data_IF_811535683785
#
_entry.id   IF_811535683785
#
_cell.length_a   1.000
_cell.length_b   1.000
_cell.length_c   1.000
_cell.angle_alpha   90.00
_cell.angle_beta   90.00
_cell.angle_gamma   90.00
#
_symmetry.space_group_name_H-M   'P 1'
#
loop_
_entity.id
_entity.type
_entity.pdbx_description
1 polymer ?
#
# COMPACT_ATOMS: atom_id res chain seq x y z
N UNK A 1 -22.29 25.00 -42.18
CA UNK A 1 -21.01 25.49 -41.63
C UNK A 1 -20.64 25.38 -40.06
N UNK A 2 -18.92 24.91 -40.14
CA UNK A 2 -18.96 24.54 -39.05
C UNK A 2 -18.06 25.71 -37.91
N UNK A 3 -18.09 25.57 -36.75
CA UNK A 3 -17.24 25.82 -36.04
C UNK A 3 -17.00 24.51 -34.66
N UNK A 4 -16.72 23.97 -34.20
CA UNK A 4 -15.73 22.60 -33.53
C UNK A 4 -15.51 23.28 -32.73
N UNK A 5 -16.18 22.87 -31.65
CA UNK A 5 -15.61 23.07 -30.16
C UNK A 5 -15.06 21.70 -29.78
N UNK A 6 -13.87 21.30 -30.27
CA UNK A 6 -12.57 20.29 -29.29
C UNK A 6 -12.03 20.89 -28.42
N UNK A 7 -13.34 20.83 -27.50
CA UNK A 7 -12.71 20.60 -25.70
C UNK A 7 -11.77 19.43 -25.96
N UNK A 8 -10.57 19.45 -26.10
CA UNK A 8 -9.69 18.22 -25.60
C UNK A 8 -10.20 17.79 -24.16
N UNK A 9 -10.95 16.93 -24.14
CA UNK A 9 -10.86 16.09 -22.64
C UNK A 9 -9.59 15.95 -22.17
N UNK A 10 -9.39 16.72 -21.41
CA UNK A 10 -7.73 16.56 -20.09
C UNK A 10 -8.01 14.86 -19.51
N UNK A 11 -7.41 13.98 -20.02
CA UNK A 11 -7.31 12.76 -20.15
C UNK A 11 -7.07 12.34 -18.45
N UNK A 12 -8.57 12.76 -18.29
CA UNK A 12 -8.90 12.38 -16.72
C UNK A 12 -8.68 10.93 -16.57
N UNK A 13 -7.35 11.17 -15.32
CA UNK A 13 -6.94 9.63 -14.98
C UNK A 13 -7.86 9.15 -14.18
N UNK A 14 -7.56 7.64 -14.65
CA UNK A 14 -8.75 6.83 -14.45
C UNK A 14 -8.90 6.39 -12.90
N UNK A 15 -7.61 6.77 -12.25
CA UNK A 15 -6.47 6.13 -11.23
C UNK A 15 -5.95 7.05 -10.46
N UNK A 16 -6.16 7.71 -9.71
CA UNK A 16 -5.72 8.77 -8.80
C UNK A 16 -5.08 8.30 -7.92
N UNK A 17 -4.67 7.67 -7.10
CA UNK A 17 -3.71 6.92 -6.43
C UNK A 17 -3.03 6.00 -6.99
N UNK A 18 -1.51 6.07 -7.27
CA UNK A 18 -0.90 4.87 -7.99
C UNK A 18 0.53 4.38 -6.96
N UNK A 19 0.58 3.25 -7.41
CA UNK A 19 1.24 2.58 -6.60
C UNK A 19 2.38 1.70 -7.49
N UNK A 20 3.53 1.50 -7.47
CA UNK A 20 4.86 0.88 -8.14
C UNK A 20 4.67 -0.07 -7.17
N UNK A 21 4.39 -1.04 -7.14
CA UNK A 21 4.86 -2.71 -6.59
C UNK A 21 6.40 -2.65 -6.42
N UNK A 22 6.82 -2.96 -5.19
CA UNK A 22 7.97 -3.05 -5.05
C UNK A 22 8.36 -5.08 -4.41
N UNK A 23 9.45 -5.39 -3.93
CA UNK A 23 9.55 -6.68 -3.51
C UNK A 23 9.29 -6.62 -1.88
N UNK A 24 9.00 -5.59 -0.91
CA UNK A 24 8.01 -5.40 -0.07
C UNK A 24 6.85 -5.65 -0.16
N UNK A 25 6.29 -5.16 -1.00
CA UNK A 25 4.63 -5.43 -1.16
C UNK A 25 4.44 -6.59 -1.82
N UNK A 26 5.09 -7.82 -2.18
CA UNK A 26 4.96 -8.79 -3.08
C UNK A 26 4.90 -10.14 -1.74
N UNK A 27 5.95 -9.64 -0.76
CA UNK A 27 6.46 -10.62 0.43
C UNK A 27 5.28 -10.27 1.27
N UNK A 28 5.28 -9.45 1.72
CA UNK A 28 4.31 -9.38 2.93
C UNK A 28 3.17 -9.89 2.79
N UNK A 29 2.07 -10.31 3.80
CA UNK A 29 0.80 -9.96 3.12
C UNK A 29 -0.18 -8.86 3.06
N UNK A 30 0.32 -7.70 3.36
CA UNK A 30 -0.11 -6.46 3.48
C UNK A 30 0.76 -5.63 2.16
N UNK A 31 -0.50 -4.42 1.95
CA UNK A 31 0.06 -3.92 0.45
C UNK A 31 0.15 -2.63 1.38
N UNK A 32 1.44 -2.12 1.80
CA UNK A 32 2.20 -0.88 2.24
C UNK A 32 1.68 0.62 1.63
N UNK A 33 1.12 0.98 2.23
CA UNK A 33 0.91 2.54 1.52
C UNK A 33 1.27 3.75 2.91
N UNK A 34 1.98 4.48 1.83
CA UNK A 34 2.98 5.27 2.89
C UNK A 34 2.36 6.62 2.75
N UNK A 35 1.57 7.51 3.61
CA UNK A 35 0.98 8.62 3.95
C UNK A 35 1.47 9.50 2.55
N UNK A 36 0.38 10.15 1.99
CA UNK A 36 0.49 11.26 1.24
C UNK A 36 -0.70 11.51 0.54
N UNK A 37 -0.68 12.72 0.33
CA UNK A 37 -1.87 14.17 -0.03
C UNK A 37 -2.79 13.51 -1.09
N UNK A 38 -2.18 12.63 -2.13
CA UNK A 38 -3.30 12.14 -3.31
C UNK A 38 -3.67 10.51 -2.49
N UNK A 39 -3.34 9.48 -1.59
CA UNK A 39 -4.03 9.02 -0.91
C UNK A 39 -5.21 9.46 0.23
N UNK A 40 -4.69 10.70 0.93
CA UNK A 40 -5.48 10.87 1.54
C UNK A 40 -6.86 12.09 1.27
N UNK A 41 -6.55 12.51 -0.05
CA UNK A 41 -7.90 13.01 -0.56
C UNK A 41 -8.72 11.91 -1.52
N UNK A 42 -7.87 11.13 -2.27
CA UNK A 42 -8.64 10.64 -3.16
C UNK A 42 -9.32 9.35 -2.51
N UNK A 43 -8.07 8.62 -1.29
CA UNK A 43 -8.93 7.42 -0.31
C UNK A 43 -9.89 7.85 0.30
N UNK A 44 -9.22 8.18 1.26
CA UNK A 44 -9.72 8.61 3.12
C UNK A 44 -10.73 9.80 3.05
N UNK A 45 -10.32 11.00 1.88
CA UNK A 45 -11.30 12.12 2.04
C UNK A 45 -12.91 11.29 1.34
N UNK A 46 -12.82 10.53 0.92
CA UNK A 46 -14.17 10.01 0.34
C UNK A 46 -15.11 8.53 1.32
N UNK A 47 -13.69 8.21 2.54
CA UNK A 47 -14.69 7.28 3.30
C UNK A 47 -15.38 8.04 4.63
N UNK A 48 -16.45 7.32 4.67
CA UNK A 48 -17.48 7.96 5.85
C UNK A 48 -16.99 8.25 7.56
N UNK A 49 -17.50 9.35 7.75
CA UNK A 49 -16.60 9.93 9.29
C UNK A 49 -16.59 8.78 10.31
N UNK A 50 -17.14 7.42 10.21
CA UNK A 50 -17.02 6.55 11.51
C UNK A 50 -15.74 5.73 11.05
N UNK A 51 -15.29 5.47 9.59
CA UNK A 51 -14.04 4.95 9.51
C UNK A 51 -12.84 5.69 9.37
N UNK A 52 -12.89 7.45 9.41
CA UNK A 52 -11.73 7.58 9.11
C UNK A 52 -11.59 7.94 10.76
N UNK A 53 -12.45 7.63 11.82
CA UNK A 53 -11.95 8.31 13.73
C UNK A 53 -11.92 6.70 13.74
N UNK A 54 -12.27 5.63 12.97
CA UNK A 54 -11.43 4.39 13.55
C UNK A 54 -10.33 4.45 12.94
N UNK A 55 -9.86 5.07 12.00
CA UNK A 55 -8.16 4.94 11.27
C UNK A 55 -7.75 5.73 12.46
N UNK A 56 -7.97 7.06 12.58
CA UNK A 56 -7.07 7.97 13.65
C UNK A 56 -7.25 7.10 15.09
N UNK A 57 -8.20 6.74 15.59
CA UNK A 57 -7.97 5.36 16.39
C UNK A 57 -7.14 4.17 16.58
N UNK A 58 -6.63 4.21 15.13
CA UNK A 58 -5.77 3.08 15.04
C UNK A 58 -6.14 1.48 14.99
N UNK A 59 -7.67 1.99 14.75
CA UNK A 59 -8.42 0.51 14.32
C UNK A 59 -8.92 0.23 13.49
N UNK A 60 -8.50 -0.81 13.02
CA UNK A 60 -9.00 -1.09 11.14
C UNK A 60 -10.60 -1.26 10.90
N UNK A 61 -10.31 -1.15 9.49
CA UNK A 61 -11.60 -0.37 8.80
C UNK A 61 -11.62 -2.00 8.07
N UNK A 62 -12.53 -2.72 7.73
CA UNK A 62 -13.23 -3.61 7.02
C UNK A 62 -13.89 -3.09 5.76
N UNK A 63 -13.16 -3.56 4.33
CA UNK A 63 -13.39 -3.27 3.06
C UNK A 63 -13.07 -4.27 2.06
N UNK A 64 -13.99 -3.71 0.56
CA UNK A 64 -13.72 -4.24 -0.41
C UNK A 64 -12.75 -4.28 -1.18
N UNK A 65 -12.25 -4.97 -1.69
CA UNK A 65 -11.31 -4.20 -2.85
C UNK A 65 -11.91 -5.47 -4.20
N UNK A 66 -12.07 -4.36 -5.57
CA UNK A 66 -12.85 -4.72 -6.82
C UNK A 66 -11.58 -4.86 -7.86
N UNK A 67 -11.34 -5.89 -8.27
CA UNK A 67 -10.49 -6.14 -9.33
C UNK A 67 -11.09 -5.18 -10.63
N UNK A 68 -10.67 -4.28 -11.44
CA UNK A 68 -11.43 -3.70 -12.84
C UNK A 68 -10.94 -4.74 -14.02
N UNK A 69 -9.86 -5.50 -13.89
CA UNK A 69 -9.50 -6.48 -15.24
C UNK A 69 -10.47 -7.68 -14.83
N UNK A 70 -10.25 -8.18 -13.51
CA UNK A 70 -10.62 -9.31 -13.64
C UNK A 70 -12.09 -9.64 -12.83
N UNK A 71 -12.62 -8.43 -12.61
CA UNK A 71 -14.27 -8.97 -11.64
C UNK A 71 -14.10 -9.37 -10.47
N UNK A 72 -13.34 -9.70 -9.85
CA UNK A 72 -12.99 -10.72 -8.83
C UNK A 72 -13.19 -9.55 -7.40
N UNK A 73 -13.45 -9.94 -6.67
CA UNK A 73 -13.92 -8.77 -5.13
C UNK A 73 -12.93 -9.52 -4.17
N UNK A 74 -12.31 -8.93 -3.02
CA UNK A 74 -11.84 -9.45 -2.03
C UNK A 74 -11.78 -8.75 -0.78
N UNK A 75 -12.00 -9.42 0.38
CA UNK A 75 -12.70 -9.20 1.62
C UNK A 75 -10.71 -8.45 1.69
N UNK A 76 -10.63 -7.16 2.57
CA UNK A 76 -9.59 -6.81 2.90
C UNK A 76 -10.07 -5.70 4.33
N UNK A 77 -8.60 -5.47 4.94
CA UNK A 77 -8.64 -4.08 5.81
C UNK A 77 -7.80 -3.31 5.25
N UNK A 78 -8.57 -1.96 5.96
CA UNK A 78 -7.49 -0.43 5.92
C UNK A 78 -7.42 -0.69 7.50
N UNK A 79 -5.79 -0.67 7.89
CA UNK A 79 -5.34 -0.01 8.95
C UNK A 79 -4.27 0.61 9.13
N UNK A 80 -4.01 1.84 10.12
CA UNK A 80 -2.62 2.02 10.51
C UNK A 80 -1.75 1.40 11.00
N UNK A 81 -0.46 1.51 10.59
CA UNK A 81 0.44 0.23 11.59
C UNK A 81 2.03 0.90 11.48
N UNK A 82 2.90 1.09 12.35
CA UNK A 82 4.09 1.24 12.52
C UNK A 82 4.45 1.26 11.24
N UNK A 83 6.06 2.02 10.69
CA UNK A 83 6.05 1.72 9.40
C UNK A 83 7.70 0.25 9.59
N UNK A 84 7.81 0.47 10.96
CA UNK A 84 8.61 -0.29 11.48
C UNK A 84 8.87 -2.15 10.80
N UNK A 85 6.77 -2.24 10.99
CA UNK A 85 6.54 -3.90 10.73
C UNK A 85 6.50 -4.20 8.88
N UNK A 86 7.50 -2.99 8.21
CA UNK A 86 7.13 -3.40 7.02
C UNK A 86 9.30 -2.70 7.03
N UNK A 87 9.84 -2.64 7.94
CA UNK A 87 11.37 -2.31 7.22
C UNK A 87 11.65 -4.14 6.82
N UNK A 88 12.20 -4.29 5.93
CA UNK A 88 13.10 -5.33 5.75
C UNK A 88 13.77 -5.94 6.76
N UNK A 89 13.21 -6.87 7.37
CA UNK A 89 14.33 -7.65 8.19
C UNK A 89 15.73 -7.93 7.22
N UNK A 90 17.20 -7.28 8.09
CA UNK A 90 18.10 -7.25 7.49
C UNK A 90 18.48 -8.80 7.24
N UNK A 91 18.80 -9.46 5.84
CA UNK A 91 19.32 -10.90 5.65
C UNK A 91 20.23 -10.86 6.81
N UNK A 92 20.26 -12.17 7.16
CA UNK A 92 20.99 -12.90 8.36
C UNK A 92 22.94 -12.95 7.93
N UNK A 93 22.91 -12.53 6.81
CA UNK A 93 24.65 -12.95 5.92
C UNK A 93 25.38 -11.78 6.19
N UNK A 94 25.01 -10.41 7.02
CA UNK A 94 25.83 -9.58 6.86
C UNK A 94 26.40 -10.33 8.08
N UNK A 95 27.85 -11.41 7.87
CA UNK A 95 28.68 -11.50 8.89
C UNK A 95 29.24 -10.73 10.08
N UNK A 96 28.31 -10.46 11.67
CA UNK A 96 28.94 -10.40 12.45
C UNK A 96 30.26 -9.88 12.80
N UNK A 97 31.19 -9.25 12.39
CA UNK A 97 32.69 -9.45 12.70
C UNK A 97 32.62 -9.05 14.08
N UNK A 98 32.28 -9.14 15.09
CA UNK A 98 33.07 -9.10 16.88
C UNK A 98 33.04 -7.87 17.08
N UNK A 99 32.02 -7.43 18.38
CA UNK A 99 32.65 -8.59 19.58
C UNK A 99 31.22 -8.76 20.25
N UNK A 100 31.51 -9.53 21.05
CA UNK A 100 31.08 -10.04 22.33
C UNK A 100 31.85 -9.79 23.28
N UNK A 101 30.81 -8.95 24.41
CA UNK A 101 31.50 -9.49 26.25
C UNK A 101 30.17 -10.08 26.68
N UNK A 102 30.26 -11.38 26.92
CA UNK A 102 29.89 -12.32 27.89
C UNK A 102 28.96 -11.26 28.86
N UNK A 103 27.47 -11.50 29.36
CA UNK A 103 27.26 -11.62 30.66
C UNK A 103 26.22 -13.15 30.62
N UNK A 104 26.65 -13.73 31.80
CA UNK A 104 25.18 -14.92 31.94
C UNK A 104 23.89 -14.05 33.31
N UNK A 105 22.69 -15.22 32.13
CA UNK A 105 21.95 -14.97 33.29
C UNK A 105 21.44 -13.68 34.50
N UNK A 106 20.44 -13.22 34.35
CA UNK A 106 19.46 -12.81 35.12
C UNK A 106 19.45 -11.45 35.48
N UNK A 107 18.61 -10.42 34.41
CA UNK A 107 18.57 -8.83 35.02
C UNK A 107 16.99 -8.60 34.60
N UNK A 108 15.82 -8.57 35.23
CA UNK A 108 14.77 -8.12 34.34
C UNK A 108 15.28 -6.96 33.38
N UNK A 109 15.58 -6.99 32.38
CA UNK A 109 15.29 -5.98 31.13
C UNK A 109 14.25 -5.23 31.33
N UNK A 110 13.76 -3.76 31.94
CA UNK A 110 12.49 -2.79 31.53
C UNK A 110 12.80 -3.05 29.88
N UNK A 111 11.55 -3.55 29.45
CA UNK A 111 11.05 -3.34 28.08
C UNK A 111 11.09 -1.80 28.14
N UNK A 112 12.03 -1.41 26.85
CA UNK A 112 11.87 0.22 26.68
C UNK A 112 10.42 0.79 26.49
N UNK A 113 9.64 1.36 27.23
CA UNK A 113 8.78 2.04 27.19
C UNK A 113 7.90 2.17 25.53
N UNK A 114 7.67 1.70 25.38
CA UNK A 114 7.10 1.72 23.62
C UNK A 114 6.50 2.78 23.67
N UNK A 115 7.31 4.07 23.18
CA UNK A 115 7.03 5.51 22.61
C UNK A 115 6.22 5.19 21.74
N UNK A 116 4.29 5.25 22.26
CA UNK A 116 3.30 5.10 20.71
C UNK A 116 2.92 6.63 20.42
N UNK A 117 3.84 7.96 21.15
CA UNK A 117 3.86 9.15 19.97
C UNK A 117 4.96 9.04 18.79
N UNK A 118 6.03 8.38 19.29
CA UNK A 118 6.85 8.11 18.13
C UNK A 118 6.36 7.02 17.05
N UNK A 119 5.92 6.06 17.56
CA UNK A 119 4.98 5.41 16.94
C UNK A 119 4.22 5.92 15.73
N UNK A 120 3.80 7.01 16.19
CA UNK A 120 2.12 7.91 15.74
C UNK A 120 2.81 8.77 14.58
N UNK A 121 4.21 8.90 14.73
CA UNK A 121 5.05 9.99 13.90
C UNK A 121 5.67 8.68 12.85
N UNK A 122 5.61 8.04 12.91
CA UNK A 122 6.02 7.06 11.39
C UNK A 122 5.37 5.78 11.22
N UNK A 123 4.24 6.04 10.65
CA UNK A 123 3.33 5.15 10.47
C UNK A 123 2.88 4.88 8.95
N UNK A 124 2.48 4.14 8.61
CA UNK A 124 2.06 3.59 7.10
C UNK A 124 0.80 3.14 7.00
N UNK A 125 -0.53 3.03 6.06
CA UNK A 125 -1.44 2.50 6.01
C UNK A 125 -1.09 1.30 5.39
N UNK A 126 -1.82 0.24 5.75
CA UNK A 126 -2.03 -1.14 5.52
C UNK A 126 -3.07 -1.55 4.85
N UNK A 127 -3.18 -2.33 3.47
CA UNK A 127 -4.23 -2.72 2.79
C UNK A 127 -4.39 -4.58 3.27
N UNK A 128 -4.73 -5.34 3.65
CA UNK A 128 -4.71 -6.84 4.10
C UNK A 128 -5.75 -7.68 4.38
N UNK A 129 -5.72 -8.73 3.94
CA UNK A 129 -4.81 -9.34 3.08
C UNK A 129 -4.68 -9.49 2.28
N UNK A 130 -3.29 -8.99 1.13
CA UNK A 130 -3.14 -8.67 0.26
C UNK A 130 -2.65 -9.85 -0.54
N UNK A 131 -1.59 -10.53 -0.03
CA UNK A 131 -1.05 -11.57 -0.81
C UNK A 131 -1.70 -12.49 -1.81
N UNK A 132 -3.07 -13.08 -1.25
CA UNK A 132 -3.56 -13.73 -2.23
C UNK A 132 -4.37 -12.86 -3.71
N UNK A 133 -4.27 -11.76 -3.66
CA UNK A 133 -3.93 -10.88 -4.57
C UNK A 133 -3.22 -10.72 -5.67
N UNK A 134 -2.27 -10.74 -5.01
CA UNK A 134 -0.56 -10.70 -5.70
C UNK A 134 -0.92 -12.19 -6.09
N UNK A 135 -0.71 -13.26 -5.80
CA UNK A 135 -0.80 -15.00 -6.32
C UNK A 135 -1.24 -14.87 -7.36
N UNK A 136 -2.65 -14.68 -6.99
CA UNK A 136 -4.37 -15.01 -8.45
C UNK A 136 -3.74 -13.60 -9.68
N UNK A 137 -3.45 -12.52 -8.97
CA UNK A 137 -3.02 -11.67 -10.32
C UNK A 137 -1.75 -12.09 -10.64
N UNK A 138 -0.92 -12.67 -10.50
CA UNK A 138 0.27 -13.00 -10.83
C UNK A 138 1.05 -11.83 -11.16
N UNK A 139 1.10 -10.62 -9.62
CA UNK A 139 2.36 -9.35 -9.66
C UNK A 139 2.81 -9.77 -9.38
N UNK A 140 4.26 -8.93 -10.22
CA UNK A 140 5.43 -8.94 -10.41
C UNK A 140 5.91 -7.32 -9.93
N UNK A 141 6.85 -7.60 -9.53
CA UNK A 141 8.32 -5.92 -9.18
C UNK A 141 7.90 -5.45 -10.05
N UNK A 142 8.25 -3.87 -10.21
CA UNK A 142 7.86 -2.90 -11.32
C UNK A 142 6.94 -2.80 -11.97
N UNK A 143 5.74 -3.76 -11.53
CA UNK A 143 4.58 -3.37 -11.90
C UNK A 143 4.10 -2.23 -11.16
N UNK A 144 2.72 -1.24 -11.99
CA UNK A 144 2.17 0.08 -11.22
C UNK A 144 0.89 -0.59 -11.07
N UNK A 145 0.04 -0.18 -10.16
CA UNK A 145 -1.41 -0.73 -9.46
C UNK A 145 -2.25 0.83 -9.46
N UNK A 146 -2.77 0.91 -9.78
CA UNK A 146 -4.36 2.09 -9.93
C UNK A 146 -5.15 1.71 -8.95
N UNK A 147 -5.50 2.27 -7.89
CA UNK A 147 -6.54 2.69 -6.86
C UNK A 147 -7.51 3.78 -7.02
N UNK A 148 -8.96 3.47 -6.61
CA UNK A 148 -9.42 4.66 -6.96
C UNK A 148 -10.48 4.28 -5.58
N UNK A 149 -10.88 5.02 -4.66
CA UNK A 149 -12.49 5.00 -4.02
C UNK A 149 -13.38 4.35 -5.62
N UNK A 150 -14.28 3.68 -5.00
CA UNK A 150 -15.36 3.51 -6.10
C UNK A 150 -17.08 3.02 -4.81
N UNK A 151 -16.62 3.35 -3.84
CA UNK A 151 -17.73 2.93 -2.69
C UNK A 151 -18.84 4.24 -2.49
N UNK A 152 -19.56 3.83 -1.41
CA UNK A 152 -20.11 4.90 -1.06
C UNK A 152 -20.08 4.91 0.29
N UNK A 153 -21.17 6.48 1.22
CA UNK A 153 -21.03 6.07 2.06
C UNK A 153 -21.17 4.37 3.29
N UNK A 154 -22.21 4.17 2.65
CA UNK A 154 -23.03 2.70 3.44
C UNK A 154 -21.60 1.12 3.04
N UNK A 155 -21.20 1.85 1.71
CA UNK A 155 -20.43 0.55 1.16
C UNK A 155 -18.75 1.13 1.00
N UNK A 156 -17.81 0.21 1.93
CA UNK A 156 -16.53 0.69 1.45
C UNK A 156 -16.03 -0.52 0.93
N UNK A 157 -15.76 0.26 -0.19
CA UNK A 157 -15.11 -0.24 -1.87
C UNK A 157 -14.02 0.56 -2.23
N UNK A 158 -12.89 -0.14 -2.45
CA UNK A 158 -11.75 0.30 -3.08
C UNK A 158 -11.67 -0.50 -4.62
N UNK A 159 -11.66 0.43 -5.96
CA UNK A 159 -11.20 -0.84 -7.25
C UNK A 159 -10.21 -0.66 -7.52
N UNK A 160 -9.23 -0.89 -7.77
CA UNK A 160 -7.75 -1.33 -8.69
C UNK A 160 -7.57 -2.29 -9.95
N UNK A 161 -6.74 -1.52 -10.92
CA UNK A 161 -6.11 -2.67 -11.53
C UNK A 161 -4.61 -2.33 -12.21
N UNK A 162 -4.22 -2.87 -12.41
CA UNK A 162 -2.87 -3.58 -13.23
C UNK A 162 -2.76 -2.54 -14.30
N UNK A 163 -2.30 -0.93 -13.57
CA UNK A 163 -1.36 -0.02 -15.35
C UNK A 163 0.17 -0.71 -15.67
N UNK A 164 -0.23 -0.84 -17.07
CA UNK A 164 0.67 -1.60 -17.80
C UNK A 164 2.07 0.11 -17.89
N UNK A 165 3.16 -1.11 -17.07
CA UNK A 165 4.34 -0.79 -17.59
C UNK A 165 4.95 -1.04 -18.95
N UNK A 166 5.02 -0.01 -19.74
CA UNK A 166 6.05 -0.29 -20.90
C UNK A 166 7.28 -1.53 -20.39
N UNK A 167 7.29 -1.97 -21.19
CA UNK A 167 8.46 -2.97 -21.41
C UNK A 167 9.47 -2.27 -21.61
N UNK A 168 10.24 -1.92 -21.31
CA UNK A 168 11.77 -1.53 -22.65
C UNK A 168 11.99 -2.92 -23.24
N UNK A 169 10.89 -2.35 -24.57
CA UNK A 169 11.69 -3.67 -25.28
C UNK A 169 13.09 -3.63 -25.98
N UNK A 170 13.58 -4.31 -25.34
CA UNK A 170 15.50 -4.75 -25.74
C UNK A 170 15.75 -4.78 -27.17
N UNK A 171 14.25 -5.15 -28.03
CA UNK A 171 14.05 -5.60 -29.00
C UNK A 171 13.99 -4.05 -30.34
N UNK A 172 13.69 -2.81 -29.47
CA UNK A 172 13.82 -1.42 -30.39
C UNK A 172 15.11 -0.71 -30.26
N UNK A 173 16.01 -1.92 -29.80
CA UNK A 173 17.47 -0.97 -29.99
C UNK A 173 18.67 -1.97 -31.22
N UNK A 174 18.22 -2.32 -31.89
CA UNK A 174 18.61 -2.29 -33.20
C UNK A 174 19.16 -1.52 -33.97
N UNK A 175 19.89 -0.15 -33.84
CA UNK A 175 20.07 0.06 -35.17
C UNK A 175 21.54 -0.39 -35.68
#
# INVERSE_FOLDING_TARGET
MARDGSVTRETCNSWPFRIRLTTDHLRWDSLKILPSKEFEEHILGNMNEASNNALEAWIPVELSIHDANTHETYSVKLAKKEAFWFKPTPFLDEKQRKEKPFYPYSTMMDQPCYDWEEARKEFAYSIEPFRHVVKKRNLNYNQEIGLRWSGSEAVKKLEFSVLYVPRLDLHSLRI
#
